data_IF_687301623098
#
_entry.id   IF_687301623098
#
_cell.length_a   1.000
_cell.length_b   1.000
_cell.length_c   1.000
_cell.angle_alpha   90.00
_cell.angle_beta   90.00
_cell.angle_gamma   90.00
#
_symmetry.space_group_name_H-M   'P 1'
#
loop_
_entity.id
_entity.type
_entity.pdbx_description
1 polymer ?
#
# COMPACT_ATOMS: atom_id res chain seq x y z
N UNK A 1 -18.40 -4.51 -1.43
CA UNK A 1 -16.69 -5.01 -1.03
C UNK A 1 -16.26 -3.29 -1.09
N UNK A 2 -15.45 -3.12 -0.13
CA UNK A 2 -15.14 -1.92 0.14
C UNK A 2 -14.27 -0.97 -0.35
N UNK A 3 -14.77 0.49 -0.24
CA UNK A 3 -13.66 1.06 -0.94
C UNK A 3 -12.42 1.35 -0.35
N UNK A 4 -11.29 1.67 -0.85
CA UNK A 4 -9.95 1.77 -0.32
C UNK A 4 -9.82 2.89 0.62
N UNK A 5 -10.67 3.73 -0.23
CA UNK A 5 -10.93 4.85 1.10
C UNK A 5 -11.19 4.72 2.31
N UNK A 6 -11.25 3.96 2.81
CA UNK A 6 -11.81 3.64 4.40
C UNK A 6 -10.50 3.30 4.95
N UNK A 7 -10.28 2.31 3.97
CA UNK A 7 -8.58 2.06 4.62
C UNK A 7 -7.48 3.22 4.66
N UNK A 8 -7.79 3.66 3.43
CA UNK A 8 -6.82 4.99 3.50
C UNK A 8 -6.66 5.49 4.84
N UNK A 9 -7.84 5.76 5.45
CA UNK A 9 -8.06 6.97 6.32
C UNK A 9 -8.32 6.61 7.42
N UNK A 10 -8.02 5.34 7.68
CA UNK A 10 -8.15 4.08 8.90
C UNK A 10 -6.20 4.18 8.95
N UNK A 11 -5.66 3.74 7.93
CA UNK A 11 -4.05 3.74 8.47
C UNK A 11 -3.03 5.09 8.31
N UNK A 12 -3.94 5.99 8.12
CA UNK A 12 -3.38 7.45 8.80
C UNK A 12 -3.78 7.62 10.33
N UNK A 13 -4.32 6.80 10.83
CA UNK A 13 -4.46 7.10 12.21
C UNK A 13 -3.41 6.13 12.97
N UNK A 14 -3.26 5.23 12.50
CA UNK A 14 -3.16 3.88 13.02
C UNK A 14 -1.34 3.80 13.14
N UNK A 15 -0.61 3.89 14.62
CA UNK A 15 1.13 3.93 14.25
C UNK A 15 1.34 2.47 14.54
N UNK A 16 0.65 1.56 14.74
CA UNK A 16 1.03 -0.12 14.70
C UNK A 16 1.35 -0.65 13.52
N UNK A 17 2.29 -1.35 13.34
CA UNK A 17 2.93 -2.06 12.37
C UNK A 17 1.69 -3.33 11.70
N UNK A 18 0.88 -3.43 10.82
CA UNK A 18 -0.40 -4.42 10.15
C UNK A 18 -0.02 -4.75 9.09
N UNK A 19 -0.48 -6.12 9.06
CA UNK A 19 -0.71 -7.03 7.67
C UNK A 19 -1.87 -6.94 6.96
N UNK A 20 -1.75 -6.61 5.61
CA UNK A 20 -3.17 -6.43 5.20
C UNK A 20 -3.24 -8.02 3.92
N UNK A 21 -3.97 -8.62 4.18
CA UNK A 21 -3.96 -10.15 3.32
C UNK A 21 -5.68 -9.88 2.60
N UNK A 22 -5.80 -9.90 1.36
CA UNK A 22 -6.66 -10.08 0.45
C UNK A 22 -6.47 -10.23 -0.79
N UNK A 23 -7.11 -9.87 -1.92
CA UNK A 23 -7.11 -10.19 -3.03
C UNK A 23 -7.37 -8.92 -4.03
N UNK A 24 -6.83 -9.15 -5.19
CA UNK A 24 -7.07 -8.08 -6.29
C UNK A 24 -8.60 -7.98 -7.06
N UNK A 25 -8.91 -6.47 -7.24
CA UNK A 25 -8.33 -5.89 -7.36
C UNK A 25 -8.13 -4.83 -6.56
N UNK A 26 -8.30 -5.41 -5.09
CA UNK A 26 -8.38 -4.76 -4.14
C UNK A 26 -7.29 -3.75 -3.00
N UNK A 27 -6.34 -4.93 -3.25
CA UNK A 27 -4.88 -4.64 -2.94
C UNK A 27 -4.04 -3.52 -3.95
N UNK A 28 -4.51 -3.80 -4.89
CA UNK A 28 -3.50 -3.12 -5.48
C UNK A 28 -3.97 -1.79 -5.67
N UNK A 29 -5.36 -1.48 -5.71
CA UNK A 29 -6.10 -0.09 -5.31
C UNK A 29 -5.54 1.00 -4.20
N UNK A 30 -5.45 -0.15 -2.77
CA UNK A 30 -5.22 0.55 -1.69
C UNK A 30 -3.71 0.78 -1.40
N UNK A 31 -2.92 -0.19 -2.22
CA UNK A 31 -1.43 0.45 -2.69
C UNK A 31 -1.16 1.32 -3.42
N UNK A 32 -1.87 1.71 -4.16
CA UNK A 32 -1.59 2.88 -5.14
C UNK A 32 -1.96 4.07 -4.57
N UNK A 33 -3.29 4.03 -3.60
CA UNK A 33 -4.16 5.32 -2.97
C UNK A 33 -2.19 5.53 -2.07
N UNK A 34 -1.59 4.55 -1.24
CA UNK A 34 -1.20 4.52 -0.21
C UNK A 34 0.69 5.01 -1.08
N UNK A 35 0.85 4.63 -1.97
CA UNK A 35 2.08 5.12 -2.30
C UNK A 35 1.85 6.43 -3.39
N UNK A 36 0.78 6.75 -4.29
CA UNK A 36 0.90 7.94 -5.11
C UNK A 36 -0.21 8.45 -4.74
N UNK A 37 -1.47 8.27 -3.99
CA UNK A 37 -2.15 9.45 -3.97
C UNK A 37 -3.80 9.00 -4.80
N UNK A 38 -3.77 7.99 -5.58
CA UNK A 38 -4.33 7.33 -6.94
C UNK A 38 -4.87 5.84 -7.09
N UNK A 39 -5.47 5.58 -6.86
CA UNK A 39 -5.97 3.64 -6.79
C UNK A 39 -6.01 3.63 -7.93
N UNK A 40 -5.82 4.10 -9.30
CA UNK A 40 -6.20 3.82 -10.72
C UNK A 40 -5.42 3.33 -11.22
N UNK A 41 -4.10 4.26 -10.55
CA UNK A 41 -2.72 3.83 -11.21
C UNK A 41 -1.85 2.55 -11.37
N UNK A 42 -2.04 1.73 -10.00
CA UNK A 42 -2.26 -0.01 -9.85
C UNK A 42 -0.43 0.33 -10.13
N UNK A 43 0.13 0.73 -9.26
CA UNK A 43 1.49 1.00 -9.04
C UNK A 43 2.69 -0.30 -8.80
N UNK A 44 1.93 -1.50 -8.38
CA UNK A 44 2.05 -2.78 -7.91
C UNK A 44 1.64 -3.83 -9.11
N UNK A 45 2.20 -4.47 -9.70
CA UNK A 45 1.99 -5.52 -9.87
C UNK A 45 2.28 -6.88 -9.13
N UNK A 46 1.06 -7.38 -8.36
CA UNK A 46 1.17 -8.31 -7.68
C UNK A 46 1.24 -9.51 -8.17
N UNK A 47 2.18 -10.23 -7.83
CA UNK A 47 2.35 -11.68 -7.84
C UNK A 47 1.45 -12.37 -6.87
N UNK A 48 1.36 -13.54 -7.29
CA UNK A 48 0.62 -14.52 -7.03
C UNK A 48 0.97 -15.03 -4.95
N UNK A 49 0.42 -14.52 -4.08
CA UNK A 49 0.83 -15.10 -2.48
C UNK A 49 2.63 -13.97 -2.38
N UNK A 50 2.29 -13.11 -3.12
CA UNK A 50 3.27 -11.99 -2.85
C UNK A 50 2.91 -10.85 -1.30
N UNK A 51 4.10 -10.79 -1.03
CA UNK A 51 4.24 -9.82 0.25
C UNK A 51 4.82 -8.43 -0.19
N UNK A 52 4.11 -7.29 -0.04
CA UNK A 52 4.73 -6.00 -0.22
C UNK A 52 4.63 -5.19 1.16
N UNK A 53 5.95 -4.75 2.03
CA UNK A 53 5.92 -4.18 3.01
C UNK A 53 6.38 -2.40 2.16
N UNK A 54 5.05 -1.71 3.01
CA UNK A 54 4.96 0.09 2.68
C UNK A 54 5.63 0.52 3.82
N UNK A 55 6.21 1.55 3.89
CA UNK A 55 6.72 2.49 5.08
C UNK A 55 6.19 4.09 4.94
N UNK A 56 5.30 4.03 5.62
CA UNK A 56 5.15 5.13 6.31
C UNK A 56 5.86 6.38 5.87
N UNK A 57 5.56 7.82 5.69
CA UNK A 57 6.67 8.76 5.92
C UNK A 57 6.08 9.02 7.47
N UNK A 58 7.17 9.47 8.05
CA UNK A 58 7.41 10.01 9.83
C UNK A 58 6.67 11.34 9.53
N UNK A 59 6.68 12.58 8.66
CA UNK A 59 6.50 14.04 8.69
C UNK A 59 6.17 14.34 7.23
N UNK A 60 4.98 14.54 6.63
CA UNK A 60 4.41 15.02 5.71
C UNK A 60 5.09 17.05 5.67
N UNK A 61 6.20 16.87 4.99
CA UNK A 61 7.66 18.04 4.81
C UNK A 61 6.59 18.90 3.55
N UNK A 62 5.96 18.00 2.86
CA UNK A 62 5.23 18.45 1.93
C UNK A 62 3.95 18.38 1.50
N UNK A 63 2.87 19.37 1.24
CA UNK A 63 1.62 19.27 0.73
C UNK A 63 1.47 18.54 -0.51
N UNK A 64 2.57 19.06 -1.25
CA UNK A 64 2.13 18.32 -2.50
C UNK A 64 2.61 16.78 -2.80
N UNK A 65 2.72 16.21 -1.94
CA UNK A 65 2.89 14.70 -2.23
C UNK A 65 2.09 13.80 -2.39
N UNK A 66 1.42 13.35 -3.28
CA UNK A 66 0.94 12.11 -3.50
C UNK A 66 1.24 11.17 -2.78
N UNK A 67 0.14 10.89 -1.96
CA UNK A 67 0.83 9.14 -1.25
C UNK A 67 1.17 9.63 0.43
N UNK A 68 1.15 9.01 1.05
CA UNK A 68 1.58 8.66 2.56
C UNK A 68 2.85 7.54 2.82
N UNK A 69 3.25 6.45 1.73
CA UNK A 69 4.36 5.66 2.15
C UNK A 69 4.89 5.19 0.73
N UNK A 70 6.17 4.74 0.96
CA UNK A 70 6.83 4.46 0.14
C UNK A 70 7.01 2.77 0.08
N UNK A 71 7.50 2.25 -0.75
CA UNK A 71 7.52 0.85 -0.92
C UNK A 71 9.15 0.28 -0.51
N UNK A 72 9.02 -0.42 0.59
CA UNK A 72 10.59 -0.62 1.00
C UNK A 72 10.75 -1.97 0.39
N UNK A 73 10.06 -3.13 0.20
CA UNK A 73 10.70 -4.53 -0.06
C UNK A 73 9.36 -5.05 -0.75
N UNK A 74 9.34 -5.60 -1.40
CA UNK A 74 8.92 -6.84 -2.01
C UNK A 74 9.10 -7.86 -2.15
N UNK A 75 8.44 -9.26 -1.35
CA UNK A 75 9.01 -10.93 -1.73
C UNK A 75 7.81 -11.27 -2.80
N UNK A 76 8.07 -12.50 -3.62
CA UNK A 76 7.33 -13.07 -3.93
C UNK A 76 7.85 -15.00 -3.81
N UNK A 77 7.10 -15.67 -4.07
CA UNK A 77 6.76 -16.91 -4.23
C UNK A 77 8.61 -17.60 -4.18
N UNK A 78 8.82 -16.96 -5.81
CA UNK A 78 9.85 -17.61 -6.48
C UNK A 78 11.20 -17.16 -5.97
N UNK A 79 11.74 -16.39 -5.30
CA UNK A 79 12.24 -15.67 -4.58
C UNK A 79 13.10 -16.44 -3.14
N UNK A 80 12.30 -17.41 -2.73
CA UNK A 80 12.36 -18.08 -1.34
C UNK A 80 12.89 -19.10 -1.93
N UNK A 81 14.09 -19.90 -1.53
CA UNK A 81 14.46 -21.38 -2.10
C UNK A 81 14.05 -22.19 -0.37
#
# INVERSE_FOLDING_TARGET
>A
MDDPQIWFKRLTKMTENLMFVGHLPHLAKLSSLLLCGDKEKNIIDFKRACIVCLKRFEVRIDADRDGNCSKEWMLTPEVIK
#
